data_IF_811042689710
#
_entry.id   IF_811042689710
#
_cell.length_a   1.000
_cell.length_b   1.000
_cell.length_c   1.000
_cell.angle_alpha   90.00
_cell.angle_beta   90.00
_cell.angle_gamma   90.00
#
_symmetry.space_group_name_H-M   'P 1'
#
loop_
_entity.id
_entity.type
_entity.pdbx_description
1 polymer ?
#
# COMPACT_ATOMS: atom_id res chain seq x y z
N UNK A 1 54.54 30.33 -58.80
CA UNK A 1 54.61 31.49 -58.47
C UNK A 1 53.54 31.03 -57.10
N UNK A 2 54.09 30.98 -56.36
CA UNK A 2 53.55 30.81 -54.84
C UNK A 2 53.30 32.63 -54.26
N UNK A 3 51.98 32.53 -53.76
CA UNK A 3 51.85 33.87 -53.02
C UNK A 3 51.66 33.33 -51.59
N UNK A 4 52.36 34.14 -50.74
CA UNK A 4 52.44 33.72 -49.23
C UNK A 4 51.48 34.65 -48.58
N UNK A 5 51.06 34.27 -47.44
CA UNK A 5 49.86 35.25 -46.92
C UNK A 5 49.78 35.86 -45.82
N UNK A 6 48.55 36.39 -45.24
CA UNK A 6 48.94 37.69 -44.71
C UNK A 6 48.61 37.15 -43.17
N UNK A 7 49.55 37.84 -41.93
CA UNK A 7 49.39 37.41 -40.78
C UNK A 7 49.35 38.32 -39.96
N UNK A 8 47.91 37.49 -39.29
CA UNK A 8 46.97 38.43 -38.32
C UNK A 8 47.85 38.23 -36.62
N UNK A 9 48.05 38.66 -35.98
CA UNK A 9 49.13 38.44 -34.39
C UNK A 9 48.61 37.69 -33.70
N UNK A 10 49.00 36.82 -32.87
CA UNK A 10 48.63 36.01 -31.80
C UNK A 10 48.19 36.81 -30.48
N UNK A 11 47.48 36.46 -29.94
CA UNK A 11 47.18 37.61 -28.66
C UNK A 11 47.27 35.50 -27.69
N UNK A 12 48.20 36.14 -26.92
CA UNK A 12 48.18 35.04 -25.62
C UNK A 12 47.23 34.45 -24.33
N UNK A 13 46.92 33.27 -24.33
CA UNK A 13 46.15 33.30 -22.91
C UNK A 13 46.19 31.68 -22.82
N UNK A 14 47.11 31.39 -21.84
CA UNK A 14 46.83 30.11 -21.13
C UNK A 14 45.95 29.39 -20.40
N UNK A 15 45.85 28.16 -20.02
CA UNK A 15 44.69 27.69 -19.88
C UNK A 15 44.37 27.05 -18.04
N UNK A 16 42.78 27.05 -17.94
CA UNK A 16 42.14 26.06 -17.23
C UNK A 16 40.59 26.81 -17.39
N UNK A 17 39.83 26.15 -17.25
CA UNK A 17 39.52 24.41 -16.64
C UNK A 17 38.20 23.74 -16.93
N UNK A 18 38.19 22.42 -17.63
CA UNK A 18 37.27 21.70 -17.61
C UNK A 18 36.19 22.18 -16.32
N UNK A 19 35.22 22.29 -15.86
CA UNK A 19 34.13 22.09 -14.87
C UNK A 19 32.89 21.84 -15.85
N UNK A 20 32.23 20.57 -16.26
CA UNK A 20 31.49 20.29 -16.11
C UNK A 20 29.93 20.89 -15.01
N UNK A 21 28.99 21.52 -14.73
CA UNK A 21 28.09 21.84 -13.36
C UNK A 21 27.70 20.13 -13.09
N UNK A 22 28.15 19.33 -12.57
CA UNK A 22 27.53 18.09 -11.69
C UNK A 22 27.17 18.66 -10.67
N UNK A 23 25.58 19.46 -10.80
CA UNK A 23 25.18 19.59 -9.49
C UNK A 23 24.57 18.83 -8.88
N UNK A 24 25.27 17.91 -8.06
CA UNK A 24 24.80 17.18 -6.84
C UNK A 24 24.23 18.21 -5.67
N UNK A 25 22.82 17.64 -6.23
CA UNK A 25 21.70 18.75 -5.66
C UNK A 25 21.36 18.15 -4.22
N UNK A 26 22.64 17.70 -3.45
CA UNK A 26 21.64 17.27 -1.85
C UNK A 26 21.06 18.04 -1.16
N UNK A 27 19.91 17.58 -1.65
CA UNK A 27 18.83 17.97 -0.47
C UNK A 27 19.12 17.60 1.35
N UNK A 28 19.47 18.50 2.03
CA UNK A 28 19.24 18.30 3.32
C UNK A 28 18.12 18.01 3.93
N UNK A 29 18.20 17.65 5.32
CA UNK A 29 17.00 17.22 6.02
C UNK A 29 15.94 18.58 6.59
N UNK A 30 17.15 19.60 6.48
CA UNK A 30 16.50 21.31 7.08
C UNK A 30 15.93 22.05 5.61
N UNK A 31 16.41 21.36 4.30
CA UNK A 31 15.34 22.20 3.10
C UNK A 31 13.66 21.42 3.11
N UNK A 32 13.50 20.01 3.76
CA UNK A 32 12.28 19.61 3.50
C UNK A 32 11.23 20.65 4.45
N UNK A 33 10.81 21.22 4.42
CA UNK A 33 9.20 21.68 5.34
C UNK A 33 8.71 20.66 6.02
N UNK A 34 8.25 21.19 7.46
CA UNK A 34 7.46 20.22 7.74
C UNK A 34 6.45 19.72 7.23
N UNK A 35 6.01 18.81 7.18
CA UNK A 35 4.55 18.41 6.78
C UNK A 35 3.27 18.89 7.64
N UNK A 36 2.86 19.72 7.26
CA UNK A 36 1.55 20.60 7.69
C UNK A 36 0.87 19.38 8.25
N UNK A 37 0.50 18.92 9.95
CA UNK A 37 0.25 18.22 10.35
C UNK A 37 -1.13 17.52 9.39
N UNK A 38 -1.15 16.85 8.75
CA UNK A 38 -1.95 15.97 7.94
C UNK A 38 -3.45 15.51 8.88
N UNK A 39 -4.24 15.50 8.41
CA UNK A 39 -5.44 15.72 9.72
C UNK A 39 -6.07 13.85 8.44
N UNK A 40 -5.56 12.88 9.04
CA UNK A 40 -5.69 11.62 8.42
C UNK A 40 -7.62 11.14 8.83
N UNK A 41 -7.97 11.98 9.60
CA UNK A 41 -9.34 11.63 9.99
C UNK A 41 -10.37 11.89 9.07
N UNK A 42 -10.10 13.05 8.49
CA UNK A 42 -11.13 13.73 7.63
C UNK A 42 -11.34 13.10 6.22
N UNK A 43 -10.36 12.35 5.96
CA UNK A 43 -10.11 11.78 4.70
C UNK A 43 -10.59 10.06 4.74
N UNK A 44 -10.36 9.73 6.00
CA UNK A 44 -10.81 8.28 6.13
C UNK A 44 -12.34 7.80 6.02
N UNK A 45 -13.26 8.75 6.45
CA UNK A 45 -15.00 8.66 6.85
C UNK A 45 -15.47 9.31 5.21
N UNK A 46 -15.16 9.86 4.41
CA UNK A 46 -16.08 10.46 3.66
C UNK A 46 -16.03 10.42 2.39
N UNK A 47 -14.54 9.36 2.11
CA UNK A 47 -14.18 8.30 0.56
C UNK A 47 -14.94 7.17 0.45
N UNK A 48 -15.65 6.46 1.42
CA UNK A 48 -16.15 5.52 1.81
C UNK A 48 -17.39 5.30 1.88
N UNK A 49 -18.30 6.22 1.54
CA UNK A 49 -19.60 6.03 2.62
C UNK A 49 -20.39 5.48 1.33
N UNK A 50 -20.12 5.25 0.37
CA UNK A 50 -20.98 4.65 -0.49
C UNK A 50 -21.10 3.63 -0.99
N UNK A 51 -19.69 3.07 -0.56
CA UNK A 51 -18.68 1.33 -0.69
C UNK A 51 -19.56 0.42 0.49
N UNK A 52 -19.59 1.24 1.53
CA UNK A 52 -20.42 0.67 2.88
C UNK A 52 -21.82 0.31 2.75
N UNK A 53 -22.32 0.48 1.78
CA UNK A 53 -24.27 0.27 1.56
C UNK A 53 -23.75 -0.85 0.00
N UNK A 54 -23.08 -0.70 -0.34
CA UNK A 54 -22.63 -1.88 -1.59
C UNK A 54 -22.49 -3.07 -0.97
N UNK A 55 -21.43 -2.95 0.44
CA UNK A 55 -20.68 -3.90 0.71
C UNK A 55 -21.54 -4.91 1.70
N UNK A 56 -22.15 -4.69 2.22
CA UNK A 56 -23.62 -5.32 3.04
C UNK A 56 -24.52 -6.46 2.87
N UNK A 57 -24.50 -6.32 1.41
CA UNK A 57 -25.29 -7.14 0.73
C UNK A 57 -25.15 -9.01 0.97
N UNK A 58 -23.41 -8.85 1.40
CA UNK A 58 -23.11 -10.45 1.23
C UNK A 58 -23.97 -10.85 2.12
N UNK A 59 -24.86 -12.19 1.57
CA UNK A 59 -26.11 -12.90 2.64
C UNK A 59 -24.89 -14.01 3.08
N UNK A 60 -25.52 -14.97 3.51
CA UNK A 60 -24.95 -16.28 4.39
C UNK A 60 -24.33 -17.47 3.51
N UNK A 61 -24.86 -17.03 2.51
CA UNK A 61 -24.27 -18.10 1.40
C UNK A 61 -23.35 -18.02 0.53
N UNK A 62 -23.54 -16.63 0.25
CA UNK A 62 -22.04 -15.90 -0.34
C UNK A 62 -20.96 -15.93 0.37
N UNK A 63 -21.16 -15.51 1.68
CA UNK A 63 -19.79 -15.53 2.88
C UNK A 63 -19.60 -16.53 2.91
N UNK A 64 -20.75 -17.87 2.92
CA UNK A 64 -20.20 -19.02 3.13
C UNK A 64 -19.53 -19.54 2.02
N UNK A 65 -19.36 -19.82 1.08
CA UNK A 65 -19.09 -19.88 -0.65
C UNK A 65 -17.84 -19.07 -0.82
N UNK A 66 -17.24 -18.03 0.21
CA UNK A 66 -15.79 -17.28 -0.16
C UNK A 66 -15.28 -18.00 0.99
N UNK A 67 -15.24 -18.42 1.97
CA UNK A 67 -14.16 -18.70 3.32
C UNK A 67 -14.71 -20.76 3.03
N UNK A 68 -15.31 -21.13 2.01
CA UNK A 68 -14.93 -22.26 1.18
C UNK A 68 -13.66 -22.61 0.54
N UNK A 69 -13.43 -21.07 -0.17
CA UNK A 69 -12.38 -21.31 -0.65
C UNK A 69 -11.09 -21.16 -0.09
N UNK A 70 -11.37 -20.63 1.05
CA UNK A 70 -10.41 -20.23 1.90
C UNK A 70 -9.23 -21.10 2.42
N UNK A 71 -7.85 -21.20 2.72
CA UNK A 71 -7.05 -22.30 3.76
C UNK A 71 -7.48 -22.06 4.90
N UNK A 72 -7.09 -23.26 5.73
CA UNK A 72 -7.51 -23.47 7.16
C UNK A 72 -6.51 -22.04 8.00
N UNK A 73 -5.35 -21.97 7.59
CA UNK A 73 -4.27 -21.08 7.93
C UNK A 73 -5.28 -19.62 8.06
N UNK A 74 -5.86 -19.20 6.29
CA UNK A 74 -6.61 -17.78 6.14
C UNK A 74 -7.54 -17.55 7.06
N UNK A 75 -8.43 -18.91 7.58
CA UNK A 75 -9.11 -18.57 8.59
C UNK A 75 -8.81 -18.53 9.53
N UNK A 76 -7.97 -19.23 10.36
CA UNK A 76 -6.74 -18.81 11.27
C UNK A 76 -6.55 -17.46 11.41
N UNK A 77 -6.56 -16.76 10.86
CA UNK A 77 -6.07 -15.58 10.58
C UNK A 77 -6.94 -14.50 10.64
N UNK A 78 -8.15 -14.69 10.26
CA UNK A 78 -9.45 -13.64 10.50
C UNK A 78 -9.97 -14.26 12.28
N UNK A 79 -9.87 -15.95 12.32
CA UNK A 79 -10.48 -16.04 13.81
C UNK A 79 -9.79 -15.20 14.55
N UNK A 80 -8.54 -15.00 14.60
CA UNK A 80 -7.18 -14.17 15.53
C UNK A 80 -7.72 -12.34 15.51
N UNK A 81 -7.66 -12.13 14.46
CA UNK A 81 -8.34 -10.70 14.61
C UNK A 81 -9.79 -10.13 15.02
N UNK A 82 -10.60 -11.63 14.93
CA UNK A 82 -11.50 -10.90 15.62
C UNK A 82 -11.73 -11.47 17.54
N UNK A 83 -10.71 -12.27 17.72
CA UNK A 83 -9.99 -12.54 18.76
C UNK A 83 -10.65 -13.54 19.31
N UNK A 84 -11.41 -14.53 18.77
CA UNK A 84 -12.39 -15.61 18.22
C UNK A 84 -11.45 -16.67 18.68
N UNK A 85 -11.60 -17.81 20.21
CA UNK A 85 -11.10 -18.70 20.54
C UNK A 85 -11.41 -19.97 20.04
N UNK A 86 -9.84 -20.92 19.76
CA UNK A 86 -10.06 -21.94 18.45
C UNK A 86 -9.70 -23.00 19.39
N UNK A 87 -10.11 -23.64 20.34
CA UNK A 87 -10.37 -24.81 20.65
C UNK A 87 -11.37 -25.95 20.36
N UNK A 88 -10.42 -26.36 19.63
CA UNK A 88 -10.68 -27.88 18.34
C UNK A 88 -11.98 -27.77 17.75
N UNK A 89 -11.85 -26.62 16.85
CA UNK A 89 -12.64 -26.66 16.01
C UNK A 89 -11.92 -26.96 14.10
N UNK A 90 -13.13 -27.78 13.50
CA UNK A 90 -12.93 -28.31 12.36
C UNK A 90 -13.33 -27.18 11.51
N UNK A 91 -12.85 -27.36 9.67
CA UNK A 91 -12.81 -25.79 8.79
C UNK A 91 -14.10 -25.04 9.05
N UNK A 92 -15.36 -26.44 8.61
CA UNK A 92 -16.76 -26.47 8.68
C UNK A 92 -17.07 -24.99 9.27
N UNK A 93 -16.67 -25.95 10.71
CA UNK A 93 -16.92 -24.86 12.18
C UNK A 93 -16.46 -23.45 12.07
N UNK A 94 -15.57 -23.43 11.83
CA UNK A 94 -14.69 -21.83 11.68
C UNK A 94 -15.26 -21.48 10.31
N UNK A 95 -15.92 -21.53 9.34
CA UNK A 95 -16.66 -20.94 8.35
C UNK A 95 -18.03 -20.09 9.25
N UNK A 96 -18.48 -21.49 9.77
CA UNK A 96 -19.77 -20.80 10.43
C UNK A 96 -19.68 -19.55 11.30
N UNK A 97 -18.58 -20.22 12.33
CA UNK A 97 -18.35 -19.35 13.53
C UNK A 97 -18.12 -17.55 12.88
N UNK A 98 -17.05 -17.77 11.15
CA UNK A 98 -17.15 -16.53 10.73
C UNK A 98 -18.92 -16.15 10.20
N UNK A 99 -19.10 -17.02 9.72
CA UNK A 99 -20.34 -16.20 8.81
C UNK A 99 -21.11 -15.84 9.88
N UNK A 100 -21.35 -15.97 10.92
CA UNK A 100 -22.61 -16.07 12.02
C UNK A 100 -21.75 -14.71 12.81
N UNK A 101 -20.37 -14.75 13.29
CA UNK A 101 -20.10 -13.27 13.72
C UNK A 101 -19.92 -12.30 12.58
N UNK A 102 -20.21 -12.39 11.42
CA UNK A 102 -19.77 -11.51 10.08
C UNK A 102 -21.48 -10.32 9.56
N UNK A 103 -22.33 -11.29 10.16
CA UNK A 103 -24.17 -11.14 9.64
C UNK A 103 -24.46 -10.58 10.99
N UNK A 104 -23.86 -10.11 12.34
CA UNK A 104 -24.14 -10.04 13.25
C UNK A 104 -23.91 -8.21 13.03
N UNK A 105 -24.94 -7.86 13.14
CA UNK A 105 -25.63 -6.04 12.72
C UNK A 105 -24.13 -5.19 13.99
N UNK A 106 -23.89 -6.04 15.52
CA UNK A 106 -22.95 -5.14 15.77
C UNK A 106 -21.29 -5.29 15.77
N UNK A 107 -21.14 -5.93 15.33
CA UNK A 107 -19.68 -6.21 14.61
C UNK A 107 -19.54 -5.63 12.67
N UNK A 108 -20.51 -5.04 12.28
CA UNK A 108 -20.23 -3.96 10.91
C UNK A 108 -19.31 -3.52 11.06
N UNK A 109 -18.70 -2.63 11.82
CA UNK A 109 -17.67 -1.88 11.98
C UNK A 109 -16.39 -2.54 11.87
N UNK A 110 -16.51 -3.42 12.64
CA UNK A 110 -15.04 -4.42 12.73
C UNK A 110 -14.69 -5.17 11.85
N UNK A 111 -16.03 -5.88 10.94
CA UNK A 111 -16.15 -6.52 9.66
C UNK A 111 -15.69 -5.56 8.87
N UNK A 112 -16.22 -4.52 8.62
CA UNK A 112 -15.89 -3.60 7.37
C UNK A 112 -14.39 -3.10 7.39
N UNK A 113 -13.88 -2.71 8.83
CA UNK A 113 -12.19 -2.85 8.98
C UNK A 113 -11.38 -3.66 8.65
N UNK A 114 -11.79 -5.44 9.00
CA UNK A 114 -10.90 -6.07 8.51
C UNK A 114 -11.35 -6.26 6.65
N UNK A 115 -12.40 -6.31 6.12
CA UNK A 115 -12.40 -6.32 4.68
C UNK A 115 -11.33 -5.31 4.23
N UNK A 116 -11.29 -4.23 4.73
CA UNK A 116 -10.82 -3.13 3.85
C UNK A 116 -9.39 -3.34 4.43
N UNK A 117 -8.82 -3.59 5.53
CA UNK A 117 -7.52 -3.89 5.65
C UNK A 117 -6.68 -5.18 5.12
N UNK A 118 -7.57 -6.49 4.91
CA UNK A 118 -6.96 -7.55 3.69
C UNK A 118 -7.10 -7.11 2.68
N UNK A 119 -8.22 -6.00 1.82
CA UNK A 119 -8.24 -5.66 0.36
C UNK A 119 -6.94 -4.97 -0.15
N UNK A 120 -6.43 -4.14 1.19
CA UNK A 120 -5.15 -3.42 1.22
C UNK A 120 -4.44 -4.05 1.22
N UNK A 121 -3.84 -5.43 1.90
CA UNK A 121 -3.00 -6.11 1.76
C UNK A 121 -2.75 -6.81 0.24
N UNK A 122 -4.22 -7.24 -0.48
CA UNK A 122 -3.69 -7.69 -1.43
C UNK A 122 -3.30 -6.78 -2.65
N UNK A 123 -3.82 -5.63 -2.48
CA UNK A 123 -3.28 -4.04 -3.56
C UNK A 123 -1.80 -4.36 -3.19
N UNK A 124 -1.38 -4.21 -2.16
CA UNK A 124 0.08 -3.90 -1.66
C UNK A 124 0.84 -5.41 -1.84
N UNK A 125 0.47 -5.87 -2.27
CA UNK A 125 0.67 -7.75 -2.69
C UNK A 125 1.22 -7.53 -4.13
N UNK A 126 0.47 -7.25 -4.65
CA UNK A 126 0.41 -7.10 -6.13
C UNK A 126 1.46 -5.97 -6.80
N UNK A 127 2.06 -4.95 -5.63
CA UNK A 127 3.27 -3.88 -6.17
C UNK A 127 4.83 -4.53 -6.06
N UNK A 128 5.23 -4.66 -6.65
CA UNK A 128 6.68 -5.05 -6.47
C UNK A 128 7.90 -4.73 -5.31
N UNK A 129 7.94 -3.41 -5.00
CA UNK A 129 8.31 -2.85 -4.01
C UNK A 129 7.25 -3.29 -2.55
N UNK A 130 6.54 -3.51 -2.33
CA UNK A 130 5.68 -3.64 -0.97
C UNK A 130 5.19 -5.18 -0.83
N UNK A 131 5.50 -6.15 -1.71
CA UNK A 131 5.51 -7.48 -1.66
C UNK A 131 6.59 -7.64 -0.76
N UNK A 132 8.11 -7.30 -1.19
CA UNK A 132 8.88 -7.46 0.11
C UNK A 132 8.16 -7.30 1.65
N UNK A 133 7.50 -6.63 1.73
CA UNK A 133 7.64 -6.08 3.42
C UNK A 133 5.83 -7.22 4.02
N UNK A 134 5.38 -7.90 3.02
CA UNK A 134 3.93 -8.46 3.30
C UNK A 134 4.52 -10.22 3.71
N UNK A 135 4.40 -10.48 5.30
CA UNK A 135 5.02 -11.71 5.55
C UNK A 135 3.56 -12.92 5.18
N UNK A 136 2.68 -12.48 4.72
CA UNK A 136 1.44 -13.49 4.46
C UNK A 136 0.45 -12.69 3.53
N UNK A 137 0.25 -13.60 2.91
CA UNK A 137 -1.42 -13.52 1.87
C UNK A 137 -2.12 -13.97 2.37
N UNK A 138 -3.21 -13.33 1.92
CA UNK A 138 -4.88 -14.07 2.29
C UNK A 138 -5.13 -15.37 0.92
#
# INVERSE_FOLDING_TARGET
>A
MESIPEVIPRANATPRANATPNANINYTIADLKQPEPFDIKLYEFDLYKDEEEVFFSCGYDELTMLYMSYSVRSLVQILNYYGINKKKIVKTEMIQVLVIFELDRNNTDLVLKRWRLWKNIEELSLEPYFKQFILFTV
#
